data_IF_049868570672
#
_entry.id   IF_049868570672
#
_cell.length_a   1.000
_cell.length_b   1.000
_cell.length_c   1.000
_cell.angle_alpha   90.00
_cell.angle_beta   90.00
_cell.angle_gamma   90.00
#
_symmetry.space_group_name_H-M   'P 1'
#
loop_
_entity.id
_entity.type
_entity.pdbx_description
1 polymer ?
#
# COMPACT_ATOMS: atom_id res chain seq x y z
N UNK A 1 -4.49 -1.87 -0.97
CA UNK A 1 -3.73 -0.41 -2.06
C UNK A 1 -3.47 -1.04 -2.75
N UNK A 2 -3.78 -0.47 -3.72
CA UNK A 2 -3.44 -0.88 -5.38
C UNK A 2 -2.32 -0.31 -6.37
N UNK A 3 -1.07 -0.07 -5.20
CA UNK A 3 0.08 0.77 -5.78
C UNK A 3 1.20 0.42 -4.92
N UNK A 4 1.21 -0.72 -4.72
CA UNK A 4 2.35 -1.02 -3.45
C UNK A 4 3.50 -0.72 -4.00
N UNK A 5 4.04 0.03 -5.05
CA UNK A 5 5.19 0.45 -5.49
C UNK A 5 5.31 2.41 -5.30
N UNK A 6 4.25 2.76 -5.48
CA UNK A 6 3.56 4.79 -4.83
C UNK A 6 3.22 4.15 -3.34
N UNK A 7 3.23 2.88 -2.45
CA UNK A 7 3.05 2.64 -0.58
C UNK A 7 4.21 3.10 -0.31
N UNK A 8 4.92 2.36 -1.01
CA UNK A 8 7.29 2.26 -0.88
C UNK A 8 7.29 3.83 -0.82
N UNK A 9 7.03 4.46 -1.83
CA UNK A 9 7.41 6.16 -2.10
C UNK A 9 6.87 6.76 -0.89
N UNK A 10 5.25 6.87 -0.65
CA UNK A 10 4.77 7.75 0.66
C UNK A 10 5.33 7.11 1.95
N UNK A 11 5.04 5.67 2.26
CA UNK A 11 6.23 5.60 3.63
C UNK A 11 7.65 6.36 3.97
N UNK A 12 8.09 6.08 2.61
CA UNK A 12 9.32 6.27 3.06
C UNK A 12 10.01 8.51 2.40
N UNK A 13 9.50 8.58 1.39
CA UNK A 13 9.55 10.16 1.48
C UNK A 13 8.27 11.19 2.20
N UNK A 14 7.19 10.75 2.12
CA UNK A 14 6.08 11.48 2.20
C UNK A 14 5.65 11.26 4.39
N UNK A 15 5.46 9.92 4.66
CA UNK A 15 5.85 9.86 6.49
C UNK A 15 6.63 10.25 7.09
N UNK A 16 8.16 10.18 6.41
CA UNK A 16 8.99 10.12 7.06
C UNK A 16 9.64 11.53 7.21
N UNK A 17 9.84 11.90 8.70
CA UNK A 17 10.14 13.16 9.38
C UNK A 17 11.88 12.65 8.71
N UNK A 18 12.79 13.58 8.45
CA UNK A 18 13.97 13.85 8.01
C UNK A 18 14.75 13.61 9.07
N UNK A 19 14.51 15.00 9.89
CA UNK A 19 15.01 15.06 11.25
C UNK A 19 13.78 14.76 12.26
N UNK A 20 13.61 13.74 12.87
CA UNK A 20 12.72 13.60 14.13
C UNK A 20 13.21 13.96 15.33
N UNK A 21 12.55 14.92 15.66
CA UNK A 21 12.80 15.59 17.13
C UNK A 21 11.96 15.08 18.08
N UNK A 22 10.66 14.74 18.10
CA UNK A 22 9.84 13.90 18.47
C UNK A 22 9.83 12.51 19.62
N UNK A 23 9.73 11.73 19.93
CA UNK A 23 9.59 10.41 20.03
C UNK A 23 8.32 9.31 18.76
N UNK A 24 6.92 10.60 19.00
CA UNK A 24 5.86 10.01 18.33
C UNK A 24 6.49 9.95 16.76
N UNK A 25 7.61 11.26 16.29
CA UNK A 25 8.17 11.16 14.96
C UNK A 25 8.95 10.06 14.74
N UNK A 26 9.83 9.77 15.59
CA UNK A 26 10.39 8.54 15.85
C UNK A 26 9.93 7.20 15.77
N UNK A 27 8.51 7.24 16.59
CA UNK A 27 7.78 5.81 16.24
C UNK A 27 7.31 6.03 14.79
N UNK A 28 6.96 6.67 14.53
CA UNK A 28 5.87 6.68 12.74
C UNK A 28 7.29 6.88 11.81
N UNK A 29 8.73 7.07 12.06
CA UNK A 29 10.04 6.67 11.17
C UNK A 29 10.16 5.18 11.36
N UNK A 30 9.82 5.00 12.45
CA UNK A 30 10.14 3.38 12.43
C UNK A 30 9.42 2.04 11.48
N UNK A 31 8.33 2.65 12.17
CA UNK A 31 7.12 1.55 11.43
C UNK A 31 7.01 2.30 10.20
N UNK A 32 7.03 3.08 9.35
CA UNK A 32 7.19 3.61 7.76
C UNK A 32 8.30 2.97 7.23
N UNK A 33 9.41 2.58 7.68
CA UNK A 33 10.66 2.02 7.30
C UNK A 33 10.29 0.52 6.56
N UNK A 34 9.67 -0.80 7.93
CA UNK A 34 9.23 -1.78 7.47
C UNK A 34 7.90 -1.68 6.72
N UNK A 35 7.00 -1.01 6.42
CA UNK A 35 6.32 -0.85 5.35
C UNK A 35 6.60 -0.33 4.10
N UNK A 36 7.81 0.54 3.85
CA UNK A 36 8.49 0.31 2.71
C UNK A 36 9.20 -0.49 1.86
N UNK A 37 9.39 -1.78 2.66
CA UNK A 37 10.00 -2.93 1.80
C UNK A 37 8.92 -4.06 1.70
N UNK A 38 7.55 -3.53 1.41
CA UNK A 38 6.66 -4.59 1.29
C UNK A 38 6.74 -4.79 -0.05
N UNK A 39 7.29 -3.32 -0.73
CA UNK A 39 6.98 -3.60 -2.48
C UNK A 39 8.60 -4.84 -3.23
N UNK A 40 9.36 -4.85 -2.26
CA UNK A 40 10.49 -5.90 -2.45
C UNK A 40 9.80 -7.01 -2.25
N UNK A 41 9.08 -7.70 -1.20
CA UNK A 41 7.90 -8.89 -1.28
C UNK A 41 7.12 -8.90 -2.17
N UNK A 42 6.29 -8.09 -2.52
CA UNK A 42 5.44 -8.27 -3.76
C UNK A 42 5.87 -8.70 -5.08
N UNK A 43 7.59 -8.02 -5.12
CA UNK A 43 8.23 -8.04 -6.47
C UNK A 43 8.70 -9.49 -6.54
N UNK A 44 9.19 -10.50 -5.39
CA UNK A 44 9.22 -11.38 -5.38
C UNK A 44 8.06 -12.54 -5.59
N UNK A 45 6.88 -12.44 -5.40
CA UNK A 45 5.85 -13.08 -5.32
C UNK A 45 5.57 -12.35 -7.20
N UNK A 46 5.95 -11.75 -7.59
CA UNK A 46 5.49 -11.10 -9.22
C UNK A 46 6.61 -12.36 -9.94
N UNK A 47 7.87 -11.95 -9.88
CA UNK A 47 9.00 -13.29 -10.07
C UNK A 47 7.92 -14.65 -9.97
N UNK A 48 8.07 -15.20 -8.71
CA UNK A 48 7.70 -16.31 -8.14
C UNK A 48 6.58 -16.98 -9.47
N UNK A 49 5.38 -16.39 -9.32
CA UNK A 49 4.52 -15.96 -10.75
C UNK A 49 4.85 -15.82 -11.66
N UNK A 50 6.19 -15.49 -12.20
CA UNK A 50 6.39 -15.90 -13.59
C UNK A 50 5.25 -14.38 -14.55
N UNK A 51 4.98 -13.43 -13.90
CA UNK A 51 4.12 -12.29 -14.61
C UNK A 51 4.57 -11.70 -15.46
N UNK A 52 5.89 -11.64 -15.74
CA UNK A 52 6.61 -10.75 -16.86
C UNK A 52 6.25 -11.98 -18.15
N UNK A 53 6.64 -13.44 -17.99
CA UNK A 53 6.52 -14.55 -19.05
C UNK A 53 4.60 -14.71 -18.98
N UNK A 54 4.29 -14.65 -18.51
CA UNK A 54 2.93 -14.32 -19.24
C UNK A 54 1.94 -12.80 -19.66
N UNK A 55 2.70 -11.57 -19.33
CA UNK A 55 2.31 -10.28 -20.19
C UNK A 55 3.09 -10.32 -21.20
N UNK A 56 4.23 -11.32 -21.53
CA UNK A 56 4.83 -10.83 -22.72
C UNK A 56 5.21 -9.40 -22.94
N UNK A 57 5.05 -8.29 -22.12
CA UNK A 57 5.67 -7.01 -22.22
C UNK A 57 7.19 -6.85 -22.84
N UNK A 58 6.85 -6.19 -23.27
CA UNK A 58 8.53 -5.58 -23.84
C UNK A 58 8.45 -4.01 -22.06
N UNK A 59 9.79 -3.87 -22.23
CA UNK A 59 9.74 -2.69 -21.45
C UNK A 59 9.47 -1.29 -21.54
N UNK A 60 9.11 -0.92 -23.31
CA UNK A 60 8.11 -0.32 -23.70
C UNK A 60 6.59 -0.69 -23.60
N UNK A 61 6.14 -1.72 -23.49
CA UNK A 61 4.99 -1.86 -23.10
C UNK A 61 4.48 -1.60 -21.73
N UNK A 62 6.07 -2.09 -20.90
CA UNK A 62 5.07 -1.75 -19.75
C UNK A 62 5.32 -0.23 -18.87
N UNK A 63 6.59 0.55 -19.54
CA UNK A 63 6.08 2.02 -19.74
C UNK A 63 5.17 2.90 -19.92
N UNK A 64 4.34 2.35 -21.30
CA UNK A 64 2.91 2.58 -21.88
C UNK A 64 2.12 2.40 -21.11
N UNK A 65 1.87 1.64 -20.24
CA UNK A 65 1.19 0.97 -19.49
C UNK A 65 1.23 1.75 -17.92
N UNK A 66 2.22 1.76 -17.37
CA UNK A 66 2.00 2.46 -16.28
C UNK A 66 2.10 4.06 -16.53
N UNK A 67 2.44 4.79 -17.41
CA UNK A 67 2.49 6.59 -17.59
C UNK A 67 1.77 7.06 -18.50
N UNK A 68 1.09 5.86 -19.55
CA UNK A 68 0.77 6.44 -20.92
C UNK A 68 -1.17 5.76 -20.58
N UNK A 69 -1.26 4.88 -20.25
CA UNK A 69 -2.57 4.10 -20.33
C UNK A 69 -3.56 5.22 -19.33
N UNK A 70 -4.73 4.99 -19.78
CA UNK A 70 -5.56 6.10 -19.42
C UNK A 70 -6.75 5.40 -17.96
N UNK A 71 -6.21 3.91 -17.97
CA UNK A 71 -6.61 3.56 -16.99
C UNK A 71 -5.96 3.57 -15.27
N UNK A 72 -4.89 3.51 -16.02
CA UNK A 72 -3.54 4.08 -15.26
C UNK A 72 -3.66 5.67 -14.27
N UNK A 73 -4.59 6.70 -14.86
CA UNK A 73 -4.71 8.00 -14.54
C UNK A 73 -4.86 7.93 -13.07
N UNK A 74 -6.17 6.66 -12.77
CA UNK A 74 -6.58 6.87 -11.19
C UNK A 74 -5.83 6.52 -10.12
N UNK A 75 -4.94 5.33 -10.46
CA UNK A 75 -3.64 5.37 -10.00
C UNK A 75 -2.45 6.16 -9.36
N UNK A 76 -2.74 7.13 -10.10
CA UNK A 76 -1.82 8.28 -10.49
C UNK A 76 -2.13 9.42 -9.62
N UNK A 77 -2.82 9.34 -9.86
CA UNK A 77 -3.90 10.42 -9.16
C UNK A 77 -3.91 10.56 -7.68
N UNK A 78 -3.97 9.01 -7.59
CA UNK A 78 -4.39 8.75 -5.84
C UNK A 78 -3.08 8.86 -4.93
N UNK A 79 -2.05 8.51 -5.71
CA UNK A 79 -0.53 8.62 -5.20
C UNK A 79 -0.34 10.44 -4.91
N UNK A 80 -0.54 11.17 -5.99
CA UNK A 80 0.11 12.64 -5.81
C UNK A 80 -1.06 13.04 -5.21
N UNK A 81 -2.37 12.90 -4.42
CA UNK A 81 -3.55 12.97 -3.73
C UNK A 81 -2.61 12.99 -2.40
N UNK A 82 -2.60 11.22 -1.98
CA UNK A 82 -2.48 11.09 -1.06
C UNK A 82 -0.49 11.68 -0.80
N UNK A 83 0.17 11.68 -1.18
CA UNK A 83 1.57 12.53 -1.11
C UNK A 83 1.32 13.79 -0.94
N UNK A 84 0.36 14.71 -1.36
CA UNK A 84 0.21 16.18 -1.15
C UNK A 84 -0.48 16.62 0.46
N UNK A 85 -1.32 15.51 0.32
CA UNK A 85 -1.94 15.53 2.08
C UNK A 85 -1.18 15.35 2.93
N UNK A 86 -0.01 14.39 2.72
CA UNK A 86 0.89 14.25 3.67
C UNK A 86 1.91 14.57 4.26
N UNK A 87 2.19 15.41 2.86
CA UNK A 87 3.45 16.62 2.83
C UNK A 87 3.10 17.39 3.69
N UNK A 88 1.81 17.86 3.47
CA UNK A 88 0.99 19.38 4.07
C UNK A 88 0.65 19.10 5.38
N UNK A 89 0.38 17.54 5.64
CA UNK A 89 0.21 17.23 7.47
C UNK A 89 0.83 16.57 8.12
N UNK A 90 1.83 17.52 8.20
CA UNK A 90 3.30 16.55 9.47
C UNK A 90 2.94 16.62 10.72
N UNK A 91 1.59 16.45 11.49
CA UNK A 91 1.29 16.13 12.98
C UNK A 91 1.70 14.61 13.20
N UNK A 92 2.16 14.27 13.85
CA UNK A 92 2.11 12.98 13.95
C UNK A 92 0.77 11.66 13.99
N UNK A 93 -0.22 12.57 15.11
CA UNK A 93 -1.13 11.95 15.41
C UNK A 93 -1.78 12.07 13.91
N UNK A 94 -2.04 13.07 13.07
CA UNK A 94 -2.86 12.78 11.73
C UNK A 94 -1.75 11.70 10.58
N UNK A 95 -0.35 11.07 10.69
CA UNK A 95 0.22 10.70 10.04
C UNK A 95 -0.13 8.95 10.89
N UNK A 96 0.04 9.18 11.78
CA UNK A 96 -0.83 7.47 12.94
C UNK A 96 -2.31 7.25 11.99
N UNK A 97 -3.22 7.98 12.25
CA UNK A 97 -4.27 7.25 11.39
C UNK A 97 -4.31 7.59 9.98
N UNK A 98 -3.12 8.70 9.09
CA UNK A 98 -3.20 8.02 7.62
C UNK A 98 -2.50 6.82 7.39
N UNK A 99 -1.79 6.92 7.59
CA UNK A 99 -1.12 5.30 8.34
C UNK A 99 -2.01 3.84 8.41
N UNK A 100 -2.27 3.97 9.69
CA UNK A 100 -3.32 2.61 10.01
C UNK A 100 -4.73 3.00 9.11
N UNK A 101 -5.02 4.00 8.37
CA UNK A 101 -6.13 3.38 7.37
C UNK A 101 -5.80 2.65 6.46
N UNK A 102 -4.75 3.40 6.08
CA UNK A 102 -4.21 2.67 4.84
C UNK A 102 -3.62 1.03 4.82
N UNK A 103 -3.29 0.73 6.03
CA UNK A 103 -2.82 -1.00 6.39
C UNK A 103 -3.77 -1.64 6.66
N UNK A 104 -4.88 -1.08 7.26
CA UNK A 104 -6.64 -1.36 7.94
C UNK A 104 -7.40 -1.97 6.64
N UNK A 105 -7.32 -0.91 5.37
CA UNK A 105 -7.62 -0.82 4.06
C UNK A 105 -7.60 -2.05 3.47
N UNK A 106 -6.38 -2.58 3.27
CA UNK A 106 -5.12 -3.62 2.65
C UNK A 106 -5.98 -4.99 3.60
N UNK A 107 -6.57 -5.16 4.80
CA UNK A 107 -6.39 -6.42 5.52
C UNK A 107 -7.38 -7.29 5.12
N UNK A 108 -8.53 -6.46 4.43
CA UNK A 108 -9.94 -7.71 4.16
C UNK A 108 -9.26 -7.99 2.88
N UNK A 109 -8.41 -7.28 1.93
CA UNK A 109 -8.18 -7.62 0.47
C UNK A 109 -7.01 -8.64 0.75
N UNK A 110 -6.10 -8.68 1.60
CA UNK A 110 -5.27 -9.75 1.99
C UNK A 110 -6.19 -11.07 2.81
N UNK A 111 -6.79 -11.14 3.75
CA UNK A 111 -7.69 -12.37 3.99
C UNK A 111 -8.41 -13.11 2.92
N UNK A 112 -8.61 -12.61 1.49
CA UNK A 112 -9.45 -13.20 1.04
C UNK A 112 -7.90 -13.63 -0.42
N UNK A 113 -7.32 -12.60 -0.48
CA UNK A 113 -6.62 -13.34 -1.21
C UNK A 113 -5.46 -14.14 -1.43
N UNK A 114 -5.16 -14.57 0.15
CA UNK A 114 -4.34 -15.22 0.78
C UNK A 114 -4.77 -16.88 0.63
N UNK A 115 -6.11 -16.89 0.83
CA UNK A 115 -6.43 -18.50 0.73
C UNK A 115 -6.14 -18.59 -1.41
N UNK A 116 -5.76 -18.06 -1.82
CA UNK A 116 -6.36 -18.43 -3.50
C UNK A 116 -4.31 -18.62 -3.85
N UNK A 117 -3.74 -17.98 -3.02
CA UNK A 117 -2.60 -17.33 -3.30
C UNK A 117 -1.69 -18.61 -2.25
N UNK A 118 -2.00 -19.52 -1.25
CA UNK A 118 -2.10 -20.75 -0.69
C UNK A 118 -2.07 -21.74 -1.58
N UNK A 119 -3.25 -21.61 -2.78
CA UNK A 119 -4.00 -23.10 -3.66
C UNK A 119 -2.43 -22.82 -4.58
N UNK A 120 -2.68 -21.25 -5.10
CA UNK A 120 -1.31 -21.91 -5.94
C UNK A 120 -0.02 -21.89 -5.66
N UNK A 121 0.58 -21.92 -4.70
CA UNK A 121 1.30 -22.45 -3.50
C UNK A 121 1.84 -23.65 -4.04
N UNK A 122 0.74 -24.21 -3.67
CA UNK A 122 0.85 -26.05 -3.44
C UNK A 122 0.86 -26.53 -4.76
N UNK A 123 0.07 -25.92 -5.65
CA UNK A 123 -0.57 -26.33 -6.98
C UNK A 123 0.91 -26.13 -7.85
N UNK A 124 2.00 -25.55 -8.03
CA UNK A 124 2.89 -24.75 -8.52
C UNK A 124 4.03 -25.07 -7.94
N UNK A 125 3.56 -25.49 -6.48
CA UNK A 125 5.50 -25.64 -5.59
C UNK A 125 6.57 -24.41 -5.74
N UNK A 126 5.33 -23.22 -5.76
CA UNK A 126 6.05 -21.77 -5.70
C UNK A 126 5.81 -21.20 -3.84
N UNK A 127 6.81 -20.23 -4.11
CA UNK A 127 6.87 -19.34 -2.23
C UNK A 127 5.77 -17.99 -2.92
N UNK A 128 4.84 -17.53 -2.00
CA UNK A 128 4.59 -16.27 -2.18
C UNK A 128 4.39 -15.76 -0.84
N UNK A 129 5.50 -14.67 -0.43
CA UNK A 129 4.97 -14.33 0.91
C UNK A 129 4.24 -13.15 1.08
N UNK A 130 4.54 -12.47 0.14
CA UNK A 130 3.31 -10.90 0.12
C UNK A 130 1.95 -11.44 0.02
N UNK A 131 1.49 -12.00 -0.99
CA UNK A 131 -0.24 -12.23 -1.00
C UNK A 131 -0.42 -13.66 -0.45
N UNK A 132 -0.01 -14.12 0.47
CA UNK A 132 -0.34 -15.53 1.49
C UNK A 132 -0.01 -14.74 2.46
N UNK A 133 -0.34 -12.73 2.73
CA UNK A 133 -0.01 -12.93 4.00
C UNK A 133 1.29 -12.43 5.52
N UNK A 134 2.36 -13.09 4.83
CA UNK A 134 3.45 -13.55 5.71
C UNK A 134 4.86 -12.26 5.01
N UNK A 135 3.95 -11.18 4.77
CA UNK A 135 4.76 -9.65 4.92
C UNK A 135 5.07 -9.16 6.22
N UNK A 136 4.07 -9.24 7.31
CA UNK A 136 4.96 -8.63 8.40
C UNK A 136 6.43 -9.58 9.29
N UNK A 137 7.18 -9.16 9.58
CA UNK A 137 8.33 -9.86 10.30
C UNK A 137 7.73 -9.68 11.52
N UNK A 138 8.46 -10.46 12.69
CA UNK A 138 8.56 -9.90 14.01
C UNK A 138 8.77 -8.63 14.97
N UNK A 139 9.83 -7.70 13.79
CA UNK A 139 10.40 -6.63 14.32
C UNK A 139 8.99 -5.61 13.95
N UNK A 140 8.65 -5.98 12.59
CA UNK A 140 7.50 -5.14 11.89
C UNK A 140 6.06 -4.84 13.22
N UNK A 141 5.98 -6.36 13.65
CA UNK A 141 4.71 -6.25 14.49
C UNK A 141 5.08 -5.57 15.94
N UNK A 142 6.28 -5.84 16.65
CA UNK A 142 6.74 -5.27 17.63
C UNK A 142 6.55 -3.41 17.47
N UNK A 143 7.23 -3.10 15.86
CA UNK A 143 6.81 -1.58 15.25
C UNK A 143 5.66 -1.23 15.29
N UNK A 144 4.74 -2.03 14.97
CA UNK A 144 3.58 -1.54 14.92
C UNK A 144 2.66 -1.33 16.20
N UNK A 145 2.78 -2.92 17.11
CA UNK A 145 2.18 -2.51 18.49
C UNK A 145 2.81 -1.48 19.27
N UNK A 146 4.09 -1.00 19.49
CA UNK A 146 4.35 0.09 20.18
C UNK A 146 3.80 1.47 19.10
N UNK A 147 3.79 1.59 18.00
CA UNK A 147 3.14 2.61 17.53
C UNK A 147 2.20 2.97 17.81
N UNK A 148 1.08 2.04 17.76
CA UNK A 148 -0.60 1.63 17.99
C UNK A 148 -0.80 1.87 19.44
N UNK A 149 -0.04 1.46 20.40
CA UNK A 149 0.00 1.74 21.92
C UNK A 149 0.31 3.12 22.22
N UNK A 150 1.32 3.89 21.90
CA UNK A 150 1.67 5.14 21.71
C UNK A 150 0.68 6.02 20.97
N UNK A 151 -0.14 6.02 20.07
CA UNK A 151 -1.42 6.99 19.69
C UNK A 151 -2.84 6.76 19.56
N UNK A 152 -2.94 5.71 20.20
CA UNK A 152 -4.42 4.96 20.30
C UNK A 152 -5.27 5.74 21.37
N UNK A 153 -4.51 6.03 22.12
CA UNK A 153 -5.13 6.96 23.24
C UNK A 153 -5.12 7.92 23.55
N UNK A 154 -4.15 8.78 22.01
CA UNK A 154 -4.00 10.33 22.44
C UNK A 154 -5.43 10.62 22.01
N UNK A 155 -5.82 12.16 22.71
CA UNK A 155 -6.64 13.14 22.01
C UNK A 155 -6.83 13.59 21.22
N UNK A 156 -7.78 13.29 20.13
CA UNK A 156 -7.85 14.21 18.78
C UNK A 156 -8.86 15.66 19.00
N UNK A 157 -8.38 16.36 18.42
CA UNK A 157 -9.17 17.40 18.67
C UNK A 157 -9.77 17.40 17.28
N UNK A 158 -11.13 18.55 17.79
CA UNK A 158 -12.17 18.38 16.54
C UNK A 158 -11.32 18.77 15.15
N UNK A 159 -10.23 19.39 15.04
CA UNK A 159 -10.04 20.08 13.54
C UNK A 159 -9.28 18.19 12.99
N UNK A 160 -8.37 17.75 14.24
CA UNK A 160 -7.98 16.81 13.90
C UNK A 160 -8.65 15.56 13.10
N UNK A 161 -9.83 15.57 13.92
CA UNK A 161 -10.95 14.25 13.61
C UNK A 161 -11.25 14.27 12.18
N UNK A 162 -11.31 16.09 11.87
CA UNK A 162 -12.26 16.42 10.71
C UNK A 162 -11.41 15.81 9.16
N UNK A 163 -10.07 16.07 9.80
CA UNK A 163 -8.70 15.46 8.76
C UNK A 163 -8.84 14.21 9.00
N UNK A 164 -8.85 13.19 9.85
CA UNK A 164 -8.94 12.07 9.68
C UNK A 164 -9.91 11.12 9.12
N UNK A 165 -11.15 12.09 9.39
CA UNK A 165 -12.39 11.50 8.84
C UNK A 165 -12.25 11.59 7.16
N UNK A 166 -11.50 13.38 6.46
CA UNK A 166 -11.18 13.12 4.85
C UNK A 166 -9.92 12.07 4.59
N UNK A 167 -9.67 12.03 5.69
CA UNK A 167 -8.44 11.01 5.11
C UNK A 167 -9.35 9.25 4.61
N UNK A 168 -10.18 9.30 5.56
CA UNK A 168 -11.00 7.86 5.96
C UNK A 168 -11.40 7.88 4.13
N UNK A 169 -12.29 8.85 3.90
CA UNK A 169 -12.90 8.76 2.91
C UNK A 169 -12.24 8.79 1.47
N UNK A 170 -11.34 9.30 1.40
CA UNK A 170 -10.29 9.65 0.27
C UNK A 170 -9.62 8.09 0.41
N UNK A 171 -8.86 7.94 0.88
CA UNK A 171 -8.69 6.53 1.12
C UNK A 171 -9.45 5.05 0.52
N UNK A 172 -10.47 5.14 0.84
CA UNK A 172 -11.18 3.91 0.88
C UNK A 172 -12.26 4.52 -0.43
N UNK A 173 -12.36 5.48 -0.85
CA UNK A 173 -12.64 5.67 -2.44
C UNK A 173 -12.09 5.67 -3.51
N UNK A 174 -10.85 5.71 -3.00
CA UNK A 174 -9.13 5.41 -3.89
C UNK A 174 -9.38 3.74 -3.78
N UNK A 175 -9.59 3.01 -2.83
CA UNK A 175 -9.35 1.51 -3.37
C UNK A 175 -10.62 1.28 -3.80
N UNK A 176 -11.86 1.45 -3.89
CA UNK A 176 -12.94 0.93 -4.52
C UNK A 176 -12.86 1.29 -6.09
N UNK A 177 -12.40 2.48 -6.33
CA UNK A 177 -11.72 2.74 -8.05
C UNK A 177 -10.75 1.86 -8.56
N UNK A 178 -10.06 1.46 -7.61
CA UNK A 178 -8.87 0.38 -7.91
C UNK A 178 -8.93 -1.04 -7.98
N UNK A 179 -10.10 -1.13 -7.38
CA UNK A 179 -10.67 -2.57 -7.59
C UNK A 179 -11.31 -2.37 -8.76
N UNK A 180 -12.05 -1.60 -9.19
CA UNK A 180 -12.94 -1.81 -10.09
C UNK A 180 -12.01 -1.89 -11.63
N UNK A 181 -11.24 -0.81 -11.35
CA UNK A 181 -10.18 -1.13 -12.77
C UNK A 181 -9.45 -2.60 -12.43
N UNK A 182 -9.40 -3.10 -11.38
CA UNK A 182 -8.71 -4.55 -11.30
C UNK A 182 -9.93 -5.51 -11.79
N UNK A 183 -10.99 -5.18 -11.50
CA UNK A 183 -12.44 -5.93 -12.05
C UNK A 183 -12.58 -5.99 -13.38
N UNK A 184 -12.15 -4.74 -13.39
CA UNK A 184 -12.25 -4.91 -15.38
C UNK A 184 -11.24 -5.39 -16.42
N UNK A 185 -10.21 -5.24 -15.63
CA UNK A 185 -8.89 -6.06 -16.19
C UNK A 185 -8.95 -7.27 -16.73
N UNK A 186 -9.52 -8.05 -15.56
CA UNK A 186 -9.83 -9.70 -15.15
C UNK A 186 -10.86 -9.77 -16.23
N UNK A 187 -12.31 -9.32 -16.08
CA UNK A 187 -13.29 -10.05 -16.91
C UNK A 187 -13.42 -9.65 -17.82
N UNK A 188 -12.45 -8.69 -18.73
CA UNK A 188 -12.07 -8.64 -19.95
C UNK A 188 -11.21 -8.73 -20.53
N UNK A 189 -10.57 -9.42 -20.08
CA UNK A 189 -9.01 -10.20 -20.45
C UNK A 189 -8.26 -9.28 -20.67
N UNK A 190 -8.09 -7.87 -20.06
CA UNK A 190 -6.84 -7.13 -21.17
C UNK A 190 -5.22 -7.12 -20.41
N UNK A 191 -5.12 -7.55 -19.88
CA UNK A 191 -3.84 -8.17 -19.55
C UNK A 191 -2.95 -8.88 -20.55
N UNK A 192 -3.62 -9.57 -21.46
CA UNK A 192 -3.38 -10.62 -22.50
C UNK A 192 -3.72 -10.17 -23.35
N UNK A 193 -4.53 -8.99 -23.79
CA UNK A 193 -4.39 -8.40 -25.32
C UNK A 193 -3.97 -7.32 -25.25
N UNK A 194 -2.75 -7.23 -25.68
CA UNK A 194 -1.63 -6.61 -26.46
C UNK A 194 -0.64 -7.93 -27.38
#
# INVERSE_FOLDING_TARGET
>A
IVDIMGYRDINKYVFTYEQPESESEKIINNYALHLSEHSRLFYHDWKSLQLDDMLRWSASDTLEFIFLNADMDIHRENIVKFSLFGLKHRDPIIRFWFMMILELSGKEFFSHVGDVALLAERKYNIFLPYLCGRHATEEECEAYNNMYEHFIAKEISPEQSDLIIQITDMVMQSLLNNLDISYRYVVNNLLAVR
#
